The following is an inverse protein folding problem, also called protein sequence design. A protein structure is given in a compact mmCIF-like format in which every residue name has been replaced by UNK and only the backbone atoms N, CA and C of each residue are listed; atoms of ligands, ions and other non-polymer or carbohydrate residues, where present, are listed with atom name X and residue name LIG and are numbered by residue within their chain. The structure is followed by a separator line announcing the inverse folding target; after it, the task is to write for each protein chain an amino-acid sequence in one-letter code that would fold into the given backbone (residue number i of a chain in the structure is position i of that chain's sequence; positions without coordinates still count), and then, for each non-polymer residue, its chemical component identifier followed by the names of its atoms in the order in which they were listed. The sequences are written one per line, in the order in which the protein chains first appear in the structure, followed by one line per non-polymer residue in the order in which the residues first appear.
data_IF_023101320543
#
_entry.id   IF_023101320543
#
_cell.length_a   1.000
_cell.length_b   1.000
_cell.length_c   1.000
_cell.angle_alpha   90.00
_cell.angle_beta   90.00
_cell.angle_gamma   90.00
#
_symmetry.space_group_name_H-M   'P 1'
#
loop_
_entity.id
_entity.type
_entity.pdbx_description
1 polymer ?
#
# COMPACT_ATOMS: atom_id res chain seq x y z
N UNK A 1 11.68 49.66 -17.54
CA UNK A 1 12.15 48.81 -18.61
C UNK A 1 11.43 47.54 -17.85
N UNK A 2 10.93 46.53 -18.59
CA UNK A 2 9.63 46.00 -18.40
C UNK A 2 10.35 44.63 -18.89
N UNK A 3 10.38 43.22 -17.55
CA UNK A 3 11.49 42.28 -18.17
C UNK A 3 10.88 41.44 -19.07
N UNK A 4 12.24 41.03 -20.09
CA UNK A 4 11.32 40.39 -21.08
C UNK A 4 10.80 38.86 -20.45
N UNK A 5 9.45 37.99 -21.35
CA UNK A 5 8.95 36.99 -21.75
C UNK A 5 10.14 35.89 -20.44
N UNK A 6 11.13 35.75 -21.14
CA UNK A 6 12.76 35.18 -20.67
C UNK A 6 12.60 34.82 -18.90
N UNK A 7 12.45 36.11 -18.61
CA UNK A 7 12.78 36.44 -16.97
C UNK A 7 11.59 35.59 -16.51
N UNK A 8 10.39 36.06 -16.76
CA UNK A 8 9.60 34.97 -15.92
C UNK A 8 9.09 33.50 -16.38
N UNK A 9 9.57 33.15 -17.55
CA UNK A 9 9.65 31.63 -17.35
C UNK A 9 10.54 31.32 -17.02
N UNK A 10 11.96 32.10 -16.64
CA UNK A 10 13.53 31.58 -15.69
C UNK A 10 12.53 31.92 -14.24
N UNK A 11 11.67 32.61 -13.58
CA UNK A 11 11.04 32.51 -12.60
C UNK A 11 10.11 31.76 -12.06
N UNK A 12 9.27 31.10 -12.86
CA UNK A 12 8.20 29.93 -13.22
C UNK A 12 8.84 28.75 -12.85
N UNK A 13 9.62 28.69 -13.54
CA UNK A 13 11.02 27.39 -13.94
C UNK A 13 11.47 27.04 -12.35
N UNK A 14 12.19 28.17 -11.57
CA UNK A 14 12.54 28.59 -9.83
C UNK A 14 11.68 28.27 -9.47
N UNK A 15 10.08 28.88 -9.26
CA UNK A 15 8.74 28.74 -8.73
C UNK A 15 8.25 27.29 -8.64
N UNK A 16 8.51 26.53 -9.90
CA UNK A 16 8.34 25.17 -9.97
C UNK A 16 8.89 24.13 -9.07
N UNK A 17 10.67 24.29 -9.75
CA UNK A 17 11.46 23.75 -9.08
C UNK A 17 11.65 24.15 -7.52
N UNK A 18 11.17 25.16 -7.04
CA UNK A 18 11.04 25.46 -5.09
C UNK A 18 9.65 24.99 -4.82
N UNK A 19 8.02 24.50 -5.59
CA UNK A 19 7.22 23.54 -5.19
C UNK A 19 8.16 22.24 -5.06
N UNK A 20 8.64 22.05 -4.19
CA UNK A 20 8.87 20.99 -3.91
C UNK A 20 8.17 19.67 -3.35
N UNK A 21 7.17 19.50 -4.64
CA UNK A 21 7.13 18.17 -4.28
C UNK A 21 8.54 17.26 -4.46
N UNK A 22 8.70 16.73 -3.08
CA UNK A 22 9.81 15.67 -3.37
C UNK A 22 9.52 14.34 -3.64
N UNK A 23 9.54 14.02 -4.76
CA UNK A 23 9.30 12.94 -5.35
C UNK A 23 9.59 12.18 -4.39
N UNK A 24 9.27 11.34 -3.26
CA UNK A 24 9.87 10.38 -2.57
C UNK A 24 10.03 9.09 -3.41
N UNK A 25 10.72 8.88 -4.03
CA UNK A 25 11.92 7.74 -4.88
C UNK A 25 12.65 6.95 -3.86
N UNK A 26 11.28 6.18 -2.82
CA UNK A 26 11.90 4.76 -2.34
C UNK A 26 12.35 3.97 -4.00
N UNK A 27 14.06 3.72 -4.05
CA UNK A 27 13.77 2.56 -4.93
C UNK A 27 13.67 1.86 -4.31
N UNK A 28 12.78 0.22 -4.91
CA UNK A 28 12.07 -0.41 -4.17
C UNK A 28 12.87 -1.57 -3.39
N UNK A 29 14.35 -1.25 -4.05
CA UNK A 29 15.55 -2.42 -3.62
C UNK A 29 16.28 -2.06 -1.97
N UNK A 30 15.56 -0.74 -1.43
CA UNK A 30 16.21 -0.09 0.01
C UNK A 30 15.11 -0.81 0.88
N UNK A 31 14.12 -0.87 0.82
CA UNK A 31 12.83 -1.23 2.13
C UNK A 31 12.85 -2.92 1.67
N UNK A 32 13.48 -3.66 2.36
CA UNK A 32 13.91 -5.03 2.53
C UNK A 32 12.68 -5.08 3.06
N UNK A 33 12.26 -6.26 2.80
CA UNK A 33 11.31 -7.26 3.19
C UNK A 33 11.58 -8.15 4.79
N UNK A 34 10.51 -7.79 5.38
CA UNK A 34 10.76 -8.47 6.97
C UNK A 34 9.55 -9.66 6.95
N UNK A 35 9.94 -10.28 7.84
CA UNK A 35 9.13 -11.07 8.06
C UNK A 35 7.99 -10.69 9.55
N UNK A 36 6.69 -10.29 8.99
CA UNK A 36 5.58 -9.73 9.77
C UNK A 36 4.97 -10.82 10.83
N UNK A 37 5.01 -11.93 10.54
CA UNK A 37 4.28 -13.29 10.72
C UNK A 37 5.41 -14.89 10.78
N UNK A 38 4.86 -15.76 11.33
CA UNK A 38 5.35 -16.78 10.56
C UNK A 38 4.77 -16.84 8.94
N UNK A 39 5.13 -17.27 8.21
CA UNK A 39 5.30 -17.51 6.51
C UNK A 39 4.47 -16.34 5.97
N UNK A 40 4.76 -15.19 6.72
CA UNK A 40 3.86 -13.58 6.31
C UNK A 40 5.15 -12.55 5.86
N UNK A 41 5.64 -12.61 4.98
CA UNK A 41 6.90 -11.26 4.76
C UNK A 41 6.09 -9.82 4.10
N UNK A 42 6.26 -9.12 4.43
CA UNK A 42 5.78 -7.65 4.21
C UNK A 42 7.32 -6.67 4.04
N UNK A 43 7.12 -5.90 3.36
CA UNK A 43 7.46 -4.16 3.47
C UNK A 43 6.51 -2.47 3.26
N UNK A 44 6.54 -1.80 3.60
CA UNK A 44 5.64 -0.71 4.04
C UNK A 44 6.81 0.61 3.24
N UNK A 45 5.55 1.04 2.13
CA UNK A 45 5.72 2.34 1.93
C UNK A 45 5.26 3.60 2.22
N UNK A 46 5.32 4.60 2.71
CA UNK A 46 4.63 5.11 3.84
C UNK A 46 4.83 7.04 2.54
N UNK A 47 3.52 7.63 2.69
CA UNK A 47 3.46 8.74 2.64
C UNK A 47 2.84 9.56 3.28
N UNK A 48 2.50 10.76 3.38
CA UNK A 48 2.24 12.25 4.73
C UNK A 48 0.54 11.39 4.96
N UNK A 49 -0.50 10.41 3.95
CA UNK A 49 -1.49 9.91 3.63
C UNK A 49 -2.33 8.44 3.50
N UNK A 50 -1.43 8.14 3.53
CA UNK A 50 -1.29 6.45 2.93
C UNK A 50 -0.20 5.74 3.05
N UNK A 51 -0.48 4.55 3.50
CA UNK A 51 0.09 3.49 3.58
C UNK A 51 0.31 2.54 1.96
N UNK A 52 1.27 2.09 1.53
CA UNK A 52 1.09 1.26 1.02
C UNK A 52 2.15 -0.35 1.59
N UNK A 53 1.19 -1.35 1.55
CA UNK A 53 2.21 -3.01 2.46
C UNK A 53 2.26 -3.25 0.84
N UNK A 54 3.16 -4.30 1.17
CA UNK A 54 3.33 -5.61 -0.01
C UNK A 54 3.54 -6.52 1.31
N UNK A 55 2.69 -7.97 0.83
CA UNK A 55 2.64 -8.84 0.93
C UNK A 55 3.29 -10.03 0.62
N UNK A 56 4.05 -11.15 0.98
CA UNK A 56 4.30 -12.53 1.16
C UNK A 56 3.49 -13.36 1.64
N UNK A 57 2.80 -14.04 1.09
CA UNK A 57 2.16 -15.05 1.69
C UNK A 57 2.59 -16.54 1.45
N UNK A 58 3.01 -17.52 2.53
CA UNK A 58 3.50 -19.02 2.08
C UNK A 58 1.52 -19.47 2.26
N UNK A 59 1.76 -20.75 1.56
CA UNK A 59 0.49 -21.13 1.13
C UNK A 59 -0.13 -21.57 2.57
N UNK A 60 -1.42 -21.73 2.88
CA UNK A 60 -1.96 -22.10 3.76
C UNK A 60 -1.43 -21.35 5.06
N UNK A 61 -1.57 -19.92 5.03
CA UNK A 61 -0.90 -19.55 6.09
C UNK A 61 -2.87 -18.49 6.25
N UNK A 62 -2.55 -18.29 7.28
CA UNK A 62 -4.01 -17.55 7.56
C UNK A 62 -3.47 -16.36 8.05
N UNK A 63 -4.42 -15.41 7.77
CA UNK A 63 -4.55 -13.67 8.38
C UNK A 63 -5.73 -13.75 8.91
N UNK A 64 -4.85 -13.58 10.40
CA UNK A 64 -5.95 -13.58 11.52
C UNK A 64 -7.23 -12.84 11.37
N UNK A 65 -8.18 -12.45 12.06
CA UNK A 65 -9.75 -11.49 11.94
C UNK A 65 -8.74 -10.36 12.84
N UNK A 66 -9.17 -9.14 12.18
CA UNK A 66 -9.03 -8.11 12.54
C UNK A 66 -9.92 -6.57 11.61
N UNK A 67 -9.63 -5.54 12.13
CA UNK A 67 -10.59 -4.29 11.45
C UNK A 67 -9.45 -3.44 12.08
N UNK A 68 -9.59 -1.91 10.98
CA UNK A 68 -8.93 -0.88 11.48
C UNK A 68 -9.75 0.49 10.86
N UNK A 69 -9.49 1.80 11.37
CA UNK A 69 -10.06 2.71 11.22
C UNK A 69 -9.99 3.19 8.95
N UNK A 70 -8.71 2.59 8.70
CA UNK A 70 -8.16 3.03 7.49
C UNK A 70 -9.48 2.24 6.21
N UNK A 71 -9.46 2.52 5.27
CA UNK A 71 -10.05 2.26 4.32
C UNK A 71 -8.99 1.79 3.43
N UNK A 72 -9.27 0.32 2.80
CA UNK A 72 -8.23 -0.56 2.64
C UNK A 72 -8.29 -0.75 1.03
N UNK A 73 -6.92 -0.66 -0.14
CA UNK A 73 -7.66 -1.25 -1.27
C UNK A 73 -6.99 -2.52 -1.44
N UNK A 74 -7.22 -3.35 -1.70
CA UNK A 74 -6.26 -4.45 -2.28
C UNK A 74 -5.88 -4.94 -3.76
N UNK A 75 -4.88 -5.59 -3.89
CA UNK A 75 -4.88 -6.39 -5.34
C UNK A 75 -3.95 -7.32 -4.84
N UNK A 76 -4.96 -8.33 -5.81
CA UNK A 76 -3.80 -9.64 -5.77
C UNK A 76 -2.75 -9.55 -7.08
N UNK A 77 -1.61 -9.42 -7.14
CA UNK A 77 -0.62 -9.92 -8.25
C UNK A 77 -0.46 -10.83 -8.89
N UNK A 78 -0.25 -12.10 -7.48
CA UNK A 78 -0.32 -13.56 -8.02
C UNK A 78 -1.34 -14.40 -6.75
N UNK A 79 -1.34 -15.67 -6.99
CA UNK A 79 -1.48 -16.10 -6.37
C UNK A 79 -3.40 -16.44 -6.41
N UNK A 80 -3.63 -17.41 -5.06
CA UNK A 80 -4.66 -16.89 -4.88
C UNK A 80 -5.11 -16.90 -3.01
N UNK A 81 -6.29 -15.76 -2.69
CA UNK A 81 -6.58 -15.94 -1.44
C UNK A 81 -8.01 -15.74 -1.04
N UNK A 82 -8.33 -16.32 -0.14
CA UNK A 82 -9.73 -16.10 0.26
C UNK A 82 -9.97 -14.82 1.56
N UNK A 83 -10.55 -14.07 1.23
CA UNK A 83 -10.81 -13.14 2.08
C UNK A 83 -12.11 -13.92 2.47
N UNK A 84 -12.40 -13.41 4.05
CA UNK A 84 -13.97 -13.13 4.57
C UNK A 84 -13.82 -11.59 4.83
N UNK A 85 -14.67 -11.08 4.42
CA UNK A 85 -15.39 -9.64 4.68
C UNK A 85 -16.72 -9.71 5.17
N UNK A 86 -16.64 -9.13 6.81
CA UNK A 86 -18.47 -8.95 6.88
C UNK A 86 -18.81 -10.33 6.75
N UNK A 87 -18.26 -11.13 7.16
CA UNK A 87 -18.57 -12.77 7.53
C UNK A 87 -18.64 -13.40 5.83
N UNK A 88 -18.60 -12.41 4.66
CA UNK A 88 -18.70 -13.24 3.70
C UNK A 88 -17.43 -13.52 3.19
N UNK A 89 -17.44 -14.77 2.30
CA UNK A 89 -15.96 -15.11 2.04
C UNK A 89 -15.89 -14.57 0.23
N UNK A 90 -15.22 -14.45 0.16
CA UNK A 90 -13.93 -13.99 -1.53
C UNK A 90 -12.94 -14.33 -1.74
N UNK A 91 -13.36 -14.84 -2.96
CA UNK A 91 -12.11 -15.91 -3.38
C UNK A 91 -11.43 -14.58 -4.41
N UNK A 92 -10.26 -14.04 -4.43
CA UNK A 92 -9.20 -13.25 -5.15
C UNK A 92 -8.03 -14.08 -5.62
N UNK A 93 -8.19 -14.15 -6.90
CA UNK A 93 -6.91 -14.29 -7.78
C UNK A 93 -6.20 -13.40 -8.55
N UNK A 94 -5.21 -13.90 -8.70
CA UNK A 94 -4.15 -13.07 -9.63
C UNK A 94 -4.87 -11.46 -10.82
N UNK A 95 -4.82 -10.34 -10.55
CA UNK A 95 -5.53 -9.48 -11.21
C UNK A 95 -6.79 -8.95 -10.46
N UNK A 96 -7.28 -9.53 -9.71
CA UNK A 96 -8.04 -9.08 -8.93
C UNK A 96 -7.67 -7.96 -7.80
N UNK A 97 -9.35 -7.00 -7.71
CA UNK A 97 -8.87 -5.73 -6.47
C UNK A 97 -10.29 -6.13 -5.65
N UNK A 98 -10.29 -5.62 -4.42
CA UNK A 98 -11.22 -5.42 -3.45
C UNK A 98 -11.19 -4.30 -2.68
N UNK A 99 -12.28 -3.64 -2.23
CA UNK A 99 -12.04 -2.50 -1.15
C UNK A 99 -12.80 -3.04 -0.05
N UNK A 100 -12.15 -2.93 1.11
CA UNK A 100 -12.58 -2.78 2.47
C UNK A 100 -12.60 -1.58 3.31
N UNK A 101 -13.63 -0.88 3.22
CA UNK A 101 -13.82 0.00 3.84
C UNK A 101 -13.48 0.21 5.04
N UNK A 102 -13.39 1.26 6.32
CA UNK A 102 -13.31 1.41 7.56
C UNK A 102 -13.76 0.67 8.18
N UNK A 103 -13.46 0.13 9.31
CA UNK A 103 -13.97 -1.05 10.78
C UNK A 103 -14.52 -2.13 10.05
N UNK A 104 -14.55 -2.18 8.96
CA UNK A 104 -15.09 -3.66 8.63
C UNK A 104 -14.18 -4.81 8.89
N UNK A 105 -14.91 -5.80 10.00
CA UNK A 105 -13.90 -6.69 10.16
C UNK A 105 -13.82 -7.75 9.05
N UNK A 106 -12.51 -8.19 8.94
CA UNK A 106 -11.63 -9.30 8.13
C UNK A 106 -10.70 -9.59 8.33
N UNK A 107 -10.64 -10.95 7.74
CA UNK A 107 -9.74 -12.40 7.92
C UNK A 107 -9.32 -12.59 6.41
N UNK A 108 -8.21 -13.79 6.14
CA UNK A 108 -7.99 -14.51 4.89
C UNK A 108 -7.28 -15.91 5.40
N UNK A 109 -7.20 -16.57 4.51
CA UNK A 109 -6.31 -17.56 4.13
C UNK A 109 -5.55 -17.40 3.03
N UNK A 110 -4.07 -17.83 2.99
CA UNK A 110 -3.44 -18.05 1.09
C UNK A 110 -3.62 -19.44 1.00
N UNK A 111 -4.76 -19.67 0.08
CA UNK A 111 -4.66 -20.26 -0.55
C UNK A 111 -3.48 -21.24 -1.64
N UNK A 112 -3.32 -20.26 -2.15
CA UNK A 112 -1.96 -20.66 -2.90
C UNK A 112 -0.74 -19.67 -2.40
N UNK A 113 0.78 -19.80 -2.19
CA UNK A 113 1.46 -18.64 -1.98
C UNK A 113 1.07 -17.10 -3.14
N UNK A 114 0.81 -16.28 -2.27
CA UNK A 114 0.48 -15.23 -2.80
C UNK A 114 1.16 -13.76 -2.90
N UNK A 115 0.92 -13.01 -3.27
CA UNK A 115 1.19 -12.10 -3.10
C UNK A 115 0.91 -10.78 -3.61
N UNK A 116 0.32 -9.97 -2.70
CA UNK A 116 -0.36 -8.52 -2.03
C UNK A 116 0.07 -7.54 -2.19
N UNK A 117 -0.76 -6.71 -2.86
CA UNK A 117 -0.81 -4.42 -2.48
C UNK A 117 -1.66 -4.58 -1.91
N UNK A 118 -1.76 -4.04 -0.18
CA UNK A 118 -2.65 -3.45 0.15
C UNK A 118 -2.78 -1.84 0.54
N UNK A 119 -3.55 -1.10 0.04
CA UNK A 119 -3.33 0.83 -0.20
C UNK A 119 -4.44 1.27 0.94
N UNK A 120 -3.74 1.63 1.80
CA UNK A 120 -4.58 2.19 2.93
C UNK A 120 -4.94 3.72 3.25
N UNK A 121 -5.77 4.00 3.71
CA UNK A 121 -6.02 5.50 3.67
C UNK A 121 -6.92 5.50 5.11
N UNK A 122 -6.66 6.71 6.11
CA UNK A 122 -5.20 7.36 6.08
C UNK A 122 -4.41 6.37 7.04
N UNK A 123 -3.33 7.24 6.87
CA UNK A 123 -1.79 6.26 6.76
C UNK A 123 -2.16 5.12 8.01
N UNK A 124 -1.57 4.11 7.55
CA UNK A 124 -1.10 3.34 8.79
C UNK A 124 -0.19 3.47 10.24
N UNK A 125 -0.37 4.15 10.90
CA UNK A 125 0.89 4.80 11.97
C UNK A 125 0.91 3.78 12.53
N UNK A 126 0.34 2.63 12.72
CA UNK A 126 0.62 1.46 13.32
C UNK A 126 1.99 0.64 12.64
N UNK A 127 1.90 0.67 11.35
CA UNK A 127 2.93 0.11 10.78
C UNK A 127 4.32 0.79 10.58
N UNK A 128 4.47 2.31 10.54
CA UNK A 128 5.25 3.26 10.75
C UNK A 128 6.86 2.28 12.04
N UNK A 129 6.47 1.87 12.69
CA UNK A 129 7.13 1.36 13.73
C UNK A 129 7.61 0.08 13.52
N UNK A 130 7.20 -0.86 12.37
CA UNK A 130 7.27 -1.84 11.70
C UNK A 130 8.64 -2.04 10.60
#
# INVERSE_FOLDING_TARGET
MQPSKNHWMILLAIFNFLENRSVNISHDETVKMSEFMPGVKNRFVHSDTMTLAEWLFEMNVDLPEHSHSNEQITKVISGEFLFKVDGKDVLLSAGSSMIIPANVVHSGKAVTESHIIDVFHPVREDFKAK
#
